data_IF_656853686482
#
_entry.id   IF_656853686482
#
_cell.length_a   1.000
_cell.length_b   1.000
_cell.length_c   1.000
_cell.angle_alpha   90.00
_cell.angle_beta   90.00
_cell.angle_gamma   90.00
#
_symmetry.space_group_name_H-M   'P 1'
#
loop_
_entity.id
_entity.type
_entity.pdbx_description
1 polymer ?
#
# COMPACT_ATOMS: atom_id res chain seq x y z
N UNK A 1 -5.24 -117.44 12.26
CA UNK A 1 -4.18 -116.63 12.01
C UNK A 1 -3.48 -115.50 13.09
N UNK A 2 -2.21 -115.87 12.95
CA UNK A 2 -1.25 -114.46 13.78
C UNK A 2 -1.40 -113.19 13.20
N UNK A 3 -1.34 -112.38 13.91
CA UNK A 3 -1.27 -111.14 13.77
C UNK A 3 -0.32 -110.52 14.86
N UNK A 4 0.94 -110.07 14.80
CA UNK A 4 2.01 -109.39 15.11
C UNK A 4 1.90 -107.74 14.96
N UNK A 5 2.01 -107.57 15.89
CA UNK A 5 1.84 -105.93 15.44
C UNK A 5 2.85 -105.28 16.22
N UNK A 6 3.65 -104.84 16.23
CA UNK A 6 5.11 -104.24 16.73
C UNK A 6 4.93 -102.85 17.76
N UNK A 7 6.41 -103.70 18.97
CA UNK A 7 5.99 -102.49 20.06
C UNK A 7 7.34 -101.20 19.54
N UNK A 8 6.26 -100.31 20.03
CA UNK A 8 7.06 -98.85 20.13
C UNK A 8 7.84 -97.99 20.55
N UNK A 9 9.31 -98.13 20.34
CA UNK A 9 10.54 -97.94 20.71
C UNK A 9 10.34 -96.12 21.44
N UNK A 10 11.19 -96.22 22.69
CA UNK A 10 10.56 -94.95 23.36
C UNK A 10 12.34 -94.09 23.22
N UNK A 11 11.57 -93.18 22.84
CA UNK A 11 12.94 -91.94 22.48
C UNK A 11 12.77 -91.14 23.97
N UNK A 12 13.88 -91.39 24.57
CA UNK A 12 13.70 -89.75 25.48
C UNK A 12 14.52 -88.67 25.26
N UNK A 13 13.98 -87.76 24.88
CA UNK A 13 14.18 -86.85 24.78
C UNK A 13 14.29 -86.13 26.09
N UNK A 14 15.96 -85.59 25.73
CA UNK A 14 16.94 -85.13 26.98
C UNK A 14 16.38 -83.78 26.84
N UNK A 15 15.86 -82.71 27.67
CA UNK A 15 15.67 -81.55 28.16
C UNK A 15 16.40 -80.94 28.29
N UNK A 16 16.93 -79.94 27.07
CA UNK A 16 18.09 -79.47 27.13
C UNK A 16 17.44 -77.75 27.81
N UNK A 17 17.77 -77.71 28.88
CA UNK A 17 17.90 -76.23 29.24
C UNK A 17 18.12 -75.20 28.66
N UNK A 18 17.49 -74.31 28.17
CA UNK A 18 17.80 -72.88 27.84
C UNK A 18 17.12 -71.92 28.93
N UNK A 19 17.84 -72.19 30.22
CA UNK A 19 17.50 -70.74 31.28
C UNK A 19 18.14 -69.64 30.88
N UNK A 20 17.51 -68.75 29.60
CA UNK A 20 17.88 -67.36 29.77
C UNK A 20 16.41 -66.85 29.54
N UNK A 21 15.64 -66.59 29.93
CA UNK A 21 14.81 -65.85 29.63
C UNK A 21 13.73 -65.26 30.64
N UNK A 22 13.57 -64.07 30.83
CA UNK A 22 13.15 -63.36 32.39
C UNK A 22 13.54 -61.72 32.77
N UNK A 23 14.85 -61.54 31.91
CA UNK A 23 15.65 -60.23 32.32
C UNK A 23 15.16 -59.19 31.36
N UNK A 24 15.07 -59.49 30.35
CA UNK A 24 14.39 -59.01 28.84
C UNK A 24 13.07 -59.33 29.06
N UNK A 25 12.24 -59.67 29.63
CA UNK A 25 10.85 -59.38 30.00
C UNK A 25 10.33 -58.50 31.05
N UNK A 26 11.23 -58.43 32.03
CA UNK A 26 10.80 -57.42 33.40
C UNK A 26 11.28 -56.23 32.50
N UNK A 27 12.01 -56.01 31.80
CA UNK A 27 12.84 -54.28 31.55
C UNK A 27 12.34 -54.09 30.41
N UNK A 28 11.24 -55.18 29.33
CA UNK A 28 10.37 -54.85 28.87
C UNK A 28 9.09 -54.20 29.58
N UNK A 29 8.25 -54.84 30.41
CA UNK A 29 7.20 -54.45 31.45
C UNK A 29 7.58 -53.12 31.76
N UNK A 30 8.72 -52.83 32.07
CA UNK A 30 8.67 -51.09 32.27
C UNK A 30 9.30 -50.46 31.37
N UNK A 31 9.64 -50.52 30.46
CA UNK A 31 10.21 -49.85 28.79
C UNK A 31 8.99 -49.57 28.05
N UNK A 32 8.53 -50.27 27.88
CA UNK A 32 6.79 -50.08 27.18
C UNK A 32 6.26 -49.54 27.54
N UNK A 33 5.55 -49.47 28.66
CA UNK A 33 5.01 -47.90 29.44
C UNK A 33 5.28 -46.83 29.32
N UNK A 34 6.95 -46.87 30.15
CA UNK A 34 7.91 -45.39 29.81
C UNK A 34 7.59 -44.96 28.25
N UNK A 35 7.83 -45.64 27.46
CA UNK A 35 7.94 -45.11 26.19
C UNK A 35 6.37 -44.58 25.73
N UNK A 36 5.34 -45.24 25.95
CA UNK A 36 4.04 -45.20 25.71
C UNK A 36 3.90 -43.91 26.62
N UNK A 37 4.25 -43.68 27.63
CA UNK A 37 4.02 -42.84 28.47
C UNK A 37 4.55 -41.30 27.85
N UNK A 38 5.77 -41.51 27.42
CA UNK A 38 6.66 -40.53 26.72
C UNK A 38 5.84 -39.97 25.35
N UNK A 39 5.44 -40.98 24.73
CA UNK A 39 4.96 -40.36 23.09
C UNK A 39 3.91 -39.91 23.56
N UNK A 40 2.39 -40.45 24.33
CA UNK A 40 1.57 -39.89 24.46
C UNK A 40 1.59 -38.14 24.86
N UNK A 41 2.79 -37.77 25.82
CA UNK A 41 3.12 -36.61 26.22
C UNK A 41 3.89 -35.57 24.91
N UNK A 42 4.46 -36.47 23.93
CA UNK A 42 5.74 -35.44 22.79
C UNK A 42 4.21 -35.54 21.90
N UNK A 43 2.69 -36.10 21.95
CA UNK A 43 1.91 -35.87 21.04
C UNK A 43 0.76 -35.26 21.20
N UNK A 44 0.85 -35.05 22.66
CA UNK A 44 -0.04 -34.00 23.19
C UNK A 44 0.46 -32.48 23.30
N UNK A 45 1.93 -32.29 23.18
CA UNK A 45 2.89 -31.47 23.28
C UNK A 45 2.84 -30.44 21.75
N UNK A 46 2.54 -31.60 20.75
CA UNK A 46 2.78 -31.28 19.37
C UNK A 46 1.64 -30.83 18.78
N UNK A 47 0.09 -31.12 19.89
CA UNK A 47 -1.40 -31.41 19.45
C UNK A 47 -1.12 -29.37 20.08
N UNK A 48 -0.52 -28.91 21.32
CA UNK A 48 -0.87 -27.96 22.02
C UNK A 48 -0.14 -26.68 20.95
N UNK A 49 0.97 -26.81 20.64
CA UNK A 49 1.81 -26.29 19.69
C UNK A 49 1.15 -26.06 18.39
N UNK A 50 0.91 -26.96 17.90
CA UNK A 50 -0.35 -27.04 16.89
C UNK A 50 -1.20 -25.56 16.92
N UNK A 51 -2.26 -26.24 17.89
CA UNK A 51 -3.25 -25.15 17.63
C UNK A 51 -3.09 -23.85 18.42
N UNK A 52 -1.76 -23.58 18.87
CA UNK A 52 -1.50 -22.42 19.27
C UNK A 52 -0.85 -21.35 18.26
N UNK A 53 -0.41 -22.51 17.05
CA UNK A 53 -0.15 -21.81 16.24
C UNK A 53 -1.64 -21.46 14.83
N UNK A 54 -2.10 -22.63 14.65
CA UNK A 54 -3.41 -22.02 14.11
C UNK A 54 -4.26 -21.46 14.91
N UNK A 55 -4.33 -21.54 16.11
CA UNK A 55 -5.37 -20.35 16.89
C UNK A 55 -4.78 -18.33 16.37
N UNK A 56 -3.49 -18.60 16.84
CA UNK A 56 -2.41 -17.09 16.34
C UNK A 56 -3.07 -16.41 14.75
N UNK A 57 -2.92 -17.32 13.73
CA UNK A 57 -3.14 -17.08 12.50
C UNK A 57 -4.24 -16.65 12.43
N UNK A 58 -5.32 -17.46 12.77
CA UNK A 58 -6.84 -17.61 12.82
C UNK A 58 -6.81 -15.94 13.29
N UNK A 59 -6.29 -15.94 14.57
CA UNK A 59 -6.74 -14.31 14.67
C UNK A 59 -6.16 -13.20 14.12
N UNK A 60 -4.55 -13.27 13.81
CA UNK A 60 -3.73 -12.40 12.85
C UNK A 60 -4.99 -11.98 11.52
N UNK A 61 -5.12 -13.06 11.03
CA UNK A 61 -6.25 -12.79 9.81
C UNK A 61 -7.26 -12.35 9.89
N UNK A 62 -8.00 -12.38 11.26
CA UNK A 62 -9.29 -11.85 11.52
C UNK A 62 -8.96 -10.53 12.39
N UNK A 63 -7.81 -10.01 13.19
CA UNK A 63 -7.17 -8.56 12.85
C UNK A 63 -7.64 -7.89 11.60
N UNK A 64 -6.91 -8.72 10.82
CA UNK A 64 -6.46 -7.74 9.69
C UNK A 64 -7.81 -7.29 9.16
N UNK A 65 -8.36 -8.36 8.70
CA UNK A 65 -9.79 -8.47 7.82
C UNK A 65 -10.60 -7.52 8.89
N UNK A 66 -10.69 -7.59 9.72
CA UNK A 66 -11.82 -6.41 10.70
C UNK A 66 -11.23 -5.11 10.72
N UNK A 67 -10.04 -4.92 10.86
CA UNK A 67 -9.24 -3.48 10.44
C UNK A 67 -9.53 -2.98 8.95
N UNK A 68 -9.08 -3.68 7.87
CA UNK A 68 -9.11 -3.33 6.75
C UNK A 68 -11.12 -2.43 6.43
N UNK A 69 -11.62 -3.79 6.62
CA UNK A 69 -13.42 -3.66 6.28
C UNK A 69 -13.27 -2.50 7.12
N UNK A 70 -13.38 -2.54 8.23
CA UNK A 70 -13.18 -1.27 9.11
C UNK A 70 -12.49 0.25 8.34
N UNK A 71 -11.60 -0.03 8.12
CA UNK A 71 -11.01 1.14 7.07
C UNK A 71 -11.66 1.26 5.86
N UNK A 72 -12.36 0.08 5.09
CA UNK A 72 -13.21 0.54 3.85
C UNK A 72 -14.81 1.00 4.27
N UNK A 73 -15.55 0.51 5.01
CA UNK A 73 -16.67 0.59 5.52
C UNK A 73 -16.81 1.91 6.34
N UNK A 74 -16.39 1.71 7.25
CA UNK A 74 -16.58 2.92 8.32
C UNK A 74 -17.62 2.34 9.23
N UNK A 75 -17.76 1.39 9.37
CA UNK A 75 -19.35 0.79 10.14
C UNK A 75 -18.48 -0.41 10.86
N UNK A 76 -18.63 -0.46 12.51
CA UNK A 76 -18.88 -1.53 13.03
C UNK A 76 -18.97 -2.68 13.15
N UNK A 77 -20.07 -3.13 12.47
CA UNK A 77 -21.41 -4.27 11.63
C UNK A 77 -19.99 -4.72 10.40
N UNK A 78 -19.75 -4.20 9.66
CA UNK A 78 -18.80 -4.36 8.57
C UNK A 78 -17.64 -4.98 9.16
N UNK A 79 -16.60 -4.31 9.92
CA UNK A 79 -15.52 -4.66 10.69
C UNK A 79 -15.19 -6.25 11.48
N UNK A 80 -16.70 -6.41 12.83
CA UNK A 80 -16.71 -7.72 13.11
C UNK A 80 -17.25 -8.63 12.60
N UNK A 81 -18.39 -8.26 11.19
CA UNK A 81 -18.47 -9.31 10.37
C UNK A 81 -17.32 -9.96 8.97
N UNK A 82 -16.08 -9.29 8.95
CA UNK A 82 -14.99 -9.38 8.14
C UNK A 82 -14.28 -9.92 8.75
N UNK A 83 -13.65 -10.04 10.17
CA UNK A 83 -13.27 -10.72 11.36
C UNK A 83 -14.34 -11.99 11.31
N UNK A 84 -14.88 -12.16 11.85
CA UNK A 84 -15.71 -13.29 12.14
C UNK A 84 -15.55 -14.24 10.90
N UNK A 85 -15.83 -13.86 9.36
CA UNK A 85 -16.07 -14.33 8.38
C UNK A 85 -14.36 -15.13 8.15
N UNK A 86 -13.27 -13.99 8.18
CA UNK A 86 -12.09 -14.67 8.20
C UNK A 86 -11.57 -15.54 9.25
N UNK A 87 -12.42 -15.56 10.26
CA UNK A 87 -11.82 -15.94 11.41
C UNK A 87 -12.31 -17.55 11.05
N UNK A 88 -13.36 -18.02 10.53
CA UNK A 88 -14.10 -18.84 10.07
C UNK A 88 -13.24 -19.63 8.78
N UNK A 89 -12.70 -19.03 8.18
CA UNK A 89 -11.74 -19.93 6.65
C UNK A 89 -11.06 -20.17 7.36
N UNK A 90 -10.55 -20.07 8.80
CA UNK A 90 -8.82 -20.67 9.95
C UNK A 90 -9.61 -22.03 10.24
N UNK A 91 -8.95 -22.90 10.16
CA UNK A 91 -9.08 -23.97 11.17
C UNK A 91 -8.21 -23.93 12.26
N UNK A 92 -9.06 -24.31 13.64
CA UNK A 92 -7.87 -24.32 14.66
C UNK A 92 -8.47 -25.35 15.57
N UNK A 93 -7.24 -26.89 15.91
CA UNK A 93 -7.54 -28.00 16.29
C UNK A 93 -8.67 -29.10 15.33
N UNK A 94 -8.58 -28.25 13.94
CA UNK A 94 -9.47 -29.31 12.91
C UNK A 94 -11.09 -28.78 12.76
N UNK A 95 -11.92 -27.64 13.26
CA UNK A 95 -12.79 -27.16 12.88
C UNK A 95 -12.46 -25.64 13.04
N UNK A 96 -13.21 -25.21 11.73
CA UNK A 96 -13.42 -23.70 11.34
C UNK A 96 -13.40 -22.75 12.99
N UNK A 97 -12.79 -21.62 13.08
CA UNK A 97 -12.62 -20.61 14.32
C UNK A 97 -13.91 -19.96 14.31
N UNK A 98 -14.32 -20.26 15.40
CA UNK A 98 -15.53 -19.47 15.56
C UNK A 98 -15.53 -18.25 16.31
N UNK A 99 -14.79 -17.03 15.76
CA UNK A 99 -14.69 -15.51 16.80
C UNK A 99 -16.14 -15.09 17.47
N UNK A 100 -16.08 -14.83 18.45
CA UNK A 100 -17.69 -14.05 19.22
C UNK A 100 -16.90 -12.58 19.37
N UNK A 101 -17.68 -11.88 18.45
CA UNK A 101 -17.95 -10.48 18.27
C UNK A 101 -18.97 -9.41 18.88
N UNK A 102 -19.41 -10.27 20.00
CA UNK A 102 -20.29 -9.29 21.07
C UNK A 102 -19.09 -8.55 22.02
N UNK A 103 -19.65 -7.34 22.48
CA UNK A 103 -18.40 -6.79 23.13
C UNK A 103 -18.24 -7.58 24.54
N UNK A 104 -19.53 -8.32 25.12
CA UNK A 104 -19.37 -8.96 26.09
C UNK A 104 -18.10 -9.76 25.92
N UNK A 105 -17.59 -10.62 25.58
CA UNK A 105 -16.86 -11.48 24.99
C UNK A 105 -15.34 -11.09 24.96
N UNK A 106 -15.00 -10.04 24.76
CA UNK A 106 -13.86 -9.24 24.46
C UNK A 106 -12.74 -9.66 23.81
N UNK A 107 -13.43 -10.54 22.71
CA UNK A 107 -12.79 -11.08 21.67
C UNK A 107 -12.64 -10.32 20.14
N UNK A 108 -13.20 -9.72 20.28
CA UNK A 108 -13.12 -8.56 19.13
C UNK A 108 -13.46 -6.75 19.83
N UNK A 109 -12.30 -6.00 19.86
CA UNK A 109 -12.24 -4.69 20.54
C UNK A 109 -11.94 -3.49 19.40
N UNK A 110 -12.40 -2.42 19.56
CA UNK A 110 -11.74 -1.18 18.82
C UNK A 110 -10.93 -0.61 19.70
N UNK A 111 -9.95 0.00 19.33
CA UNK A 111 -9.41 0.86 20.15
C UNK A 111 -8.20 2.48 19.25
N UNK A 112 -7.50 2.82 20.34
CA UNK A 112 -6.38 4.01 19.35
C UNK A 112 -5.30 3.01 20.88
N UNK A 113 -4.19 2.66 19.21
CA UNK A 113 -2.55 2.18 19.80
C UNK A 113 -2.09 3.48 19.70
N UNK A 114 -1.48 3.88 20.40
CA UNK A 114 -0.29 4.65 20.76
C UNK A 114 1.13 3.90 21.31
N UNK A 115 2.66 4.79 21.13
CA UNK A 115 3.47 4.35 21.68
C UNK A 115 3.16 5.24 22.94
N UNK A 116 4.00 4.65 23.88
CA UNK A 116 3.90 5.42 25.53
C UNK A 116 4.74 6.66 25.34
N UNK A 117 5.76 6.59 24.60
CA UNK A 117 6.94 7.87 24.72
C UNK A 117 7.59 8.32 22.84
N UNK A 118 6.98 8.25 22.47
CA UNK A 118 7.13 9.15 20.96
C UNK A 118 8.48 8.41 20.02
N UNK A 119 9.19 7.73 20.92
CA UNK A 119 10.60 7.32 20.03
C UNK A 119 10.90 5.91 19.75
N UNK A 120 10.59 4.87 20.79
CA UNK A 120 10.96 3.38 20.31
C UNK A 120 10.36 2.44 21.41
N UNK A 121 8.80 2.97 21.66
CA UNK A 121 8.40 1.82 22.62
C UNK A 121 7.57 1.04 21.66
N UNK A 122 7.44 0.03 22.57
CA UNK A 122 6.14 -0.97 22.41
C UNK A 122 4.78 -0.16 22.13
N UNK A 123 3.90 -0.72 21.42
CA UNK A 123 2.64 0.27 20.98
C UNK A 123 1.45 -0.06 22.29
N UNK A 124 0.72 0.68 22.85
CA UNK A 124 -0.21 0.04 23.70
C UNK A 124 -1.80 0.65 23.38
N UNK A 125 -2.49 -0.82 23.13
CA UNK A 125 -3.57 -0.55 22.73
C UNK A 125 -4.61 0.02 23.92
N UNK A 126 -5.63 0.82 23.61
CA UNK A 126 -6.29 1.46 24.80
C UNK A 126 -7.81 1.26 24.22
N UNK A 127 -8.33 0.50 24.56
CA UNK A 127 -9.87 -0.02 24.26
C UNK A 127 -10.59 1.36 24.23
N UNK A 128 -12.11 1.31 23.43
CA UNK A 128 -12.66 2.60 23.12
C UNK A 128 -14.14 1.64 22.74
N UNK A 129 -15.12 2.14 23.85
CA UNK A 129 -16.77 1.71 23.83
C UNK A 129 -17.07 1.29 22.26
N UNK A 130 -17.34 0.39 22.01
CA UNK A 130 -17.65 0.23 20.35
C UNK A 130 -19.74 1.09 20.22
N UNK A 131 -20.06 1.60 21.38
CA UNK A 131 -21.36 2.35 21.25
C UNK A 131 -20.56 3.54 21.12
N UNK A 132 -19.25 3.72 21.45
CA UNK A 132 -18.59 5.55 21.23
C UNK A 132 -18.48 5.53 19.64
N UNK A 133 -18.00 4.32 18.87
CA UNK A 133 -17.16 4.35 17.62
C UNK A 133 -18.23 4.13 16.96
N UNK A 134 -19.89 3.41 16.85
CA UNK A 134 -21.12 3.43 16.25
C UNK A 134 -21.48 4.70 16.20
N UNK A 135 -21.25 5.53 17.29
CA UNK A 135 -21.86 7.04 17.24
C UNK A 135 -20.95 8.16 16.87
N UNK A 136 -19.41 7.64 15.94
CA UNK A 136 -19.11 8.68 15.61
C UNK A 136 -18.07 9.58 16.55
N UNK A 137 -17.85 9.13 17.74
CA UNK A 137 -17.50 10.37 18.77
C UNK A 137 -16.17 10.10 19.17
N UNK A 138 -15.71 8.67 18.81
CA UNK A 138 -13.96 8.87 19.15
C UNK A 138 -13.61 7.89 17.69
N UNK A 139 -12.67 8.89 17.35
CA UNK A 139 -11.85 8.28 16.03
C UNK A 139 -11.14 7.34 16.90
N UNK A 140 -10.91 5.42 15.63
CA UNK A 140 -10.28 4.92 16.50
C UNK A 140 -8.80 3.76 14.97
N UNK A 141 -8.05 3.96 16.02
CA UNK A 141 -6.89 3.97 14.77
C UNK A 141 -5.92 2.64 15.19
N UNK A 142 -6.83 1.10 16.04
CA UNK A 142 -6.86 0.11 16.00
C UNK A 142 -8.02 -0.52 16.03
N UNK A 143 -7.81 -2.01 15.46
CA UNK A 143 -8.82 -3.22 15.95
C UNK A 143 -7.54 -4.25 16.45
N UNK A 144 -8.53 -4.98 17.73
CA UNK A 144 -7.85 -6.13 18.95
C UNK A 144 -8.62 -6.91 18.51
N UNK A 145 -8.01 -8.47 17.74
CA UNK A 145 -8.79 -9.64 18.03
C UNK A 145 -8.00 -10.56 19.32
N UNK A 146 -8.58 -11.26 19.97
CA UNK A 146 -8.25 -11.95 20.96
C UNK A 146 -9.22 -13.07 20.63
N UNK A 147 -7.93 -14.27 20.36
CA UNK A 147 -8.59 -15.74 20.11
C UNK A 147 -7.89 -16.46 21.09
N UNK A 148 -9.54 -17.02 21.68
CA UNK A 148 -10.17 -17.94 22.33
C UNK A 148 -10.36 -19.02 22.09
N UNK A 149 -9.81 -20.08 22.86
CA UNK A 149 -10.28 -21.59 23.08
C UNK A 149 -10.38 -21.79 25.01
N UNK A 150 -11.19 -21.25 25.47
CA UNK A 150 -11.22 -21.01 26.61
C UNK A 150 -13.04 -21.77 27.02
N UNK A 151 -13.16 -22.00 28.59
CA UNK A 151 -14.53 -22.30 28.50
C UNK A 151 -15.29 -21.46 28.45
N UNK A 152 -15.04 -19.62 28.26
CA UNK A 152 -15.91 -18.61 27.97
C UNK A 152 -15.99 -18.46 26.61
N UNK A 153 -15.43 -19.17 25.66
CA UNK A 153 -15.30 -19.03 24.10
C UNK A 153 -16.47 -19.81 23.60
N UNK A 154 -16.87 -19.55 22.43
CA UNK A 154 -17.77 -20.22 21.18
C UNK A 154 -17.38 -22.25 21.45
N UNK A 155 -16.26 -22.43 21.37
CA UNK A 155 -15.73 -23.57 20.48
C UNK A 155 -15.08 -24.30 21.67
N UNK A 156 -15.57 -23.33 23.28
CA UNK A 156 -14.90 -24.31 24.51
C UNK A 156 -12.67 -24.59 24.47
N UNK A 157 -12.62 -25.13 25.27
CA UNK A 157 -11.68 -25.39 25.80
C UNK A 157 -11.12 -26.46 24.92
N UNK A 158 -9.40 -26.98 24.58
CA UNK A 158 -9.46 -27.82 23.71
C UNK A 158 -8.63 -29.34 24.32
N UNK A 159 -9.61 -30.45 24.09
CA UNK A 159 -9.12 -31.90 24.80
C UNK A 159 -7.58 -32.56 24.27
N UNK A 160 -7.47 -32.99 25.16
CA UNK A 160 -5.92 -33.33 25.29
C UNK A 160 -6.65 -34.80 23.99
N UNK A 161 -5.11 -35.50 23.22
CA UNK A 161 -5.58 -36.76 22.77
C UNK A 161 -5.66 -37.99 23.98
N UNK A 162 -4.94 -37.45 24.76
CA UNK A 162 -3.93 -38.54 25.50
C UNK A 162 -4.31 -37.58 27.23
N UNK A 163 -5.71 -37.65 27.44
CA UNK A 163 -6.60 -37.07 28.61
C UNK A 163 -6.15 -37.50 29.98
N UNK A 164 -5.44 -38.50 30.01
CA UNK A 164 -5.28 -38.88 31.69
C UNK A 164 -3.85 -39.25 32.36
N UNK A 165 -3.32 -38.94 31.40
CA UNK A 165 -1.83 -38.83 32.04
C UNK A 165 -1.49 -38.37 32.96
N UNK A 166 -2.21 -36.96 33.56
CA UNK A 166 -1.84 -36.28 34.31
C UNK A 166 -3.32 -35.19 35.44
N UNK A 167 -4.33 -36.29 35.05
CA UNK A 167 -5.37 -35.29 35.81
C UNK A 167 -5.96 -34.30 34.82
N UNK A 168 -5.28 -33.94 34.06
CA UNK A 168 -5.58 -32.67 33.52
C UNK A 168 -6.29 -32.81 31.61
N UNK A 169 -7.66 -32.52 31.32
CA UNK A 169 -8.52 -33.28 29.99
C UNK A 169 -8.20 -32.45 29.29
N UNK A 170 -7.87 -31.14 29.22
CA UNK A 170 -8.20 -30.06 28.14
C UNK A 170 -6.90 -29.06 28.59
N UNK A 171 -6.48 -28.22 27.58
CA UNK A 171 -5.98 -27.12 27.71
C UNK A 171 -6.27 -26.03 26.84
N UNK A 172 -5.60 -24.46 27.21
CA UNK A 172 -6.80 -23.50 26.77
C UNK A 172 -5.87 -22.38 26.71
N UNK A 173 -5.50 -22.17 25.31
CA UNK A 173 -4.76 -21.15 24.29
C UNK A 173 -5.74 -20.04 24.24
N UNK A 174 -4.89 -18.94 24.28
CA UNK A 174 -5.26 -17.23 24.53
C UNK A 174 -4.37 -16.95 23.64
N UNK A 175 -4.60 -16.08 22.42
CA UNK A 175 -3.74 -15.55 21.48
C UNK A 175 -4.56 -13.79 21.35
N UNK A 176 -3.14 -12.97 20.87
CA UNK A 176 -4.28 -11.44 20.46
C UNK A 176 -3.49 -10.93 19.32
N UNK A 177 -3.93 -10.02 18.73
CA UNK A 177 -3.23 -9.57 17.38
C UNK A 177 -4.37 -8.19 17.40
N UNK A 178 -3.10 -7.53 16.90
CA UNK A 178 -3.73 -6.38 17.03
C UNK A 178 -3.43 -5.36 15.37
N UNK A 179 -4.48 -4.81 14.70
CA UNK A 179 -4.38 -4.19 13.14
C UNK A 179 -4.46 -2.44 13.53
N UNK A 180 -3.12 -1.98 13.02
CA UNK A 180 -3.33 -0.63 13.06
C UNK A 180 -3.67 -0.06 11.80
N UNK A 181 -4.68 1.05 11.83
CA UNK A 181 -5.50 1.89 10.92
C UNK A 181 -4.09 3.03 10.88
N UNK A 182 -3.53 3.28 9.83
CA UNK A 182 -2.16 4.21 9.65
C UNK A 182 -2.38 5.69 8.93
N UNK A 183 -2.47 7.02 9.70
CA UNK A 183 -2.50 8.01 9.82
C UNK A 183 -1.20 7.83 8.55
N UNK A 184 -1.54 9.29 7.52
CA UNK A 184 -0.43 9.26 6.23
C UNK A 184 0.13 10.51 6.38
N UNK A 185 1.23 10.57 6.24
CA UNK A 185 1.71 11.94 5.89
C UNK A 185 1.98 12.33 4.44
N UNK A 186 1.69 13.05 3.87
CA UNK A 186 2.21 12.80 2.17
C UNK A 186 2.52 13.98 1.89
N UNK A 187 4.04 14.17 1.68
CA UNK A 187 4.70 15.50 0.62
C UNK A 187 4.38 15.16 -1.44
N UNK A 188 3.71 15.83 -1.34
CA UNK A 188 4.13 15.93 -2.61
C UNK A 188 5.29 16.95 -3.17
N UNK A 189 6.02 16.45 -4.30
CA UNK A 189 6.90 17.76 -4.49
C UNK A 189 7.06 17.52 -5.97
N UNK A 190 7.00 18.70 -6.45
CA UNK A 190 6.29 18.96 -7.81
C UNK A 190 7.06 19.73 -8.89
N UNK A 191 7.19 19.21 -10.15
CA UNK A 191 8.36 20.13 -10.49
C UNK A 191 7.39 21.26 -11.18
N UNK A 192 7.98 22.16 -11.25
CA UNK A 192 7.35 23.61 -11.71
C UNK A 192 8.35 24.61 -12.35
N UNK A 193 9.32 23.34 -13.31
CA UNK A 193 10.42 23.77 -14.15
C UNK A 193 9.78 24.39 -15.83
N UNK A 194 10.89 25.24 -16.29
CA UNK A 194 9.80 25.95 -17.33
C UNK A 194 9.29 25.40 -18.50
N UNK A 195 10.14 24.09 -18.23
CA UNK A 195 9.08 22.92 -19.68
C UNK A 195 7.92 22.74 -19.63
N UNK A 196 7.54 22.71 -18.14
CA UNK A 196 6.03 22.55 -17.69
C UNK A 196 5.15 23.55 -18.48
N UNK A 197 5.72 24.64 -19.37
CA UNK A 197 4.90 25.94 -19.40
C UNK A 197 3.83 26.35 -21.14
N UNK A 198 4.50 25.05 -21.49
CA UNK A 198 4.31 25.21 -23.23
C UNK A 198 3.31 23.71 -23.17
N UNK A 199 2.63 24.13 -24.28
CA UNK A 199 1.90 23.12 -25.30
C UNK A 199 3.05 21.99 -25.94
N UNK A 200 2.83 20.66 -25.95
CA UNK A 200 3.24 20.05 -27.17
C UNK A 200 1.97 19.18 -28.00
N UNK A 201 2.26 19.69 -29.00
CA UNK A 201 0.99 18.95 -30.32
C UNK A 201 1.82 17.63 -31.18
N UNK A 202 1.01 16.52 -31.07
CA UNK A 202 1.38 15.53 -31.31
C UNK A 202 0.56 15.79 -32.99
N UNK A 203 0.95 16.05 -34.06
CA UNK A 203 0.43 16.28 -35.34
C UNK A 203 0.53 15.10 -35.61
N UNK A 204 -0.66 14.87 -36.63
CA UNK A 204 -0.76 13.56 -37.48
C UNK A 204 -0.69 13.59 -38.99
N UNK A 205 0.09 12.92 -39.59
CA UNK A 205 0.81 13.15 -40.51
C UNK A 205 0.15 13.95 -41.56
N UNK A 206 0.32 15.00 -42.29
CA UNK A 206 -0.65 15.59 -42.82
C UNK A 206 -0.84 17.04 -42.40
N UNK A 207 -1.22 16.87 -40.97
CA UNK A 207 -1.54 17.99 -40.56
C UNK A 207 -0.53 19.44 -39.87
N UNK A 208 -0.20 19.62 -40.85
CA UNK A 208 0.82 21.13 -40.45
C UNK A 208 0.22 22.65 -40.30
N UNK A 209 0.13 22.90 -39.30
CA UNK A 209 -0.43 24.48 -38.78
C UNK A 209 -0.03 25.27 -39.61
N UNK A 210 1.26 25.18 -40.28
CA UNK A 210 2.05 26.38 -41.03
C UNK A 210 1.39 26.09 -43.09
N UNK A 211 0.70 24.95 -43.41
CA UNK A 211 0.92 24.60 -44.65
C UNK A 211 -0.51 26.22 -44.95
N UNK A 212 -0.41 26.29 -46.27
CA UNK A 212 -1.18 27.56 -47.06
C UNK A 212 -2.66 27.35 -46.58
N UNK A 213 -3.51 26.11 -46.48
CA UNK A 213 -4.32 26.34 -46.61
C UNK A 213 -5.24 26.64 -44.93
N UNK A 214 -4.24 26.28 -44.01
CA UNK A 214 -4.28 26.55 -42.61
C UNK A 214 -4.10 27.84 -42.31
N UNK A 215 -3.10 28.59 -42.33
CA UNK A 215 -2.77 29.76 -42.42
C UNK A 215 -3.78 30.90 -43.46
N UNK A 216 -4.42 30.49 -44.19
CA UNK A 216 -5.52 31.23 -44.77
C UNK A 216 -7.02 30.69 -44.06
N UNK A 217 -6.93 29.95 -43.68
CA UNK A 217 -8.32 29.61 -42.91
C UNK A 217 -8.03 30.41 -41.23
N UNK A 218 -6.75 30.44 -40.80
CA UNK A 218 -6.19 31.20 -39.96
C UNK A 218 -6.54 32.93 -39.54
N UNK A 219 -6.17 33.32 -41.00
CA UNK A 219 -6.44 34.73 -41.33
C UNK A 219 -8.21 35.50 -41.77
N UNK A 220 -8.79 34.00 -42.37
CA UNK A 220 -10.15 34.45 -42.32
C UNK A 220 -10.30 34.19 -40.72
N UNK A 221 -10.41 33.48 -39.37
CA UNK A 221 -10.74 34.06 -38.28
C UNK A 221 -10.28 35.00 -37.84
N UNK A 222 -9.32 35.72 -38.46
CA UNK A 222 -8.69 36.69 -37.61
C UNK A 222 -7.24 36.82 -36.36
N UNK A 223 -6.71 35.22 -36.23
CA UNK A 223 -5.87 35.16 -35.64
C UNK A 223 -4.19 35.64 -36.17
N UNK A 224 -4.05 35.58 -37.56
CA UNK A 224 -3.41 35.75 -37.80
C UNK A 224 -3.24 37.41 -39.57
N UNK A 225 -2.15 37.74 -39.52
CA UNK A 225 -2.00 38.37 -40.91
C UNK A 225 -0.99 37.58 -42.24
N UNK A 226 -1.76 37.51 -43.21
CA UNK A 226 -0.50 37.41 -44.42
C UNK A 226 -0.61 38.02 -45.19
N UNK A 227 0.91 38.38 -45.08
CA UNK A 227 2.19 38.61 -46.29
C UNK A 227 2.08 38.46 -47.62
N UNK A 228 1.02 38.52 -48.95
CA UNK A 228 1.48 37.79 -50.05
C UNK A 228 2.47 38.53 -50.70
N UNK A 229 3.48 37.92 -51.75
CA UNK A 229 4.22 38.10 -52.68
C UNK A 229 3.44 37.35 -54.09
N UNK A 230 3.48 38.85 -54.96
CA UNK A 230 3.00 38.18 -56.23
C UNK A 230 3.57 38.01 -57.13
N UNK A 231 3.26 37.38 -58.46
CA UNK A 231 4.29 37.19 -59.82
C UNK A 231 3.20 36.83 -60.66
N UNK A 232 3.54 38.27 -61.69
CA UNK A 232 2.61 38.61 -62.50
C UNK A 232 0.74 38.61 -62.32
N UNK A 233 0.53 39.14 -61.16
CA UNK A 233 -0.88 40.25 -60.06
C UNK A 233 -1.23 38.90 -59.93
N UNK A 234 -1.11 37.67 -59.67
CA UNK A 234 -0.97 36.62 -58.34
C UNK A 234 -0.50 36.14 -57.60
N UNK A 235 -1.31 35.54 -56.73
CA UNK A 235 -0.01 35.08 -55.31
C UNK A 235 0.44 34.32 -55.32
N UNK A 236 2.03 34.45 -54.82
CA UNK A 236 2.63 33.44 -55.58
C UNK A 236 3.22 32.53 -53.79
N UNK A 237 3.36 32.88 -53.14
CA UNK A 237 3.51 32.42 -52.02
C UNK A 237 3.22 33.60 -50.81
N UNK A 238 3.06 32.50 -49.40
CA UNK A 238 2.81 33.33 -48.10
C UNK A 238 4.66 34.37 -47.90
N UNK A 239 4.89 35.53 -47.66
CA UNK A 239 5.92 35.29 -47.41
C UNK A 239 6.68 35.90 -45.81
N UNK A 240 4.87 36.22 -45.37
CA UNK A 240 5.26 36.23 -43.83
C UNK A 240 3.74 36.40 -43.27
N UNK A 241 3.91 35.81 -42.38
CA UNK A 241 2.95 35.84 -40.94
C UNK A 241 3.27 36.49 -39.82
N UNK A 242 1.81 37.12 -39.68
CA UNK A 242 2.37 38.15 -38.34
C UNK A 242 0.86 37.99 -37.51
N UNK A 243 0.95 37.76 -35.87
CA UNK A 243 -0.38 37.62 -35.05
C UNK A 243 -0.69 38.91 -34.94
N UNK A 244 -2.13 38.64 -34.93
CA UNK A 244 -3.24 39.81 -34.43
C UNK A 244 -2.79 39.93 -33.19
N UNK A 245 -3.15 41.46 -32.88
CA UNK A 245 -2.99 41.91 -31.96
C UNK A 245 -4.25 41.03 -30.88
N UNK A 246 -3.13 40.22 -29.39
CA UNK A 246 -3.55 39.38 -28.36
C UNK A 246 -4.33 37.99 -28.92
N UNK A 247 -3.53 37.64 -30.16
CA UNK A 247 -2.71 36.36 -30.59
C UNK A 247 -1.51 36.16 -30.61
N UNK A 248 -1.11 34.73 -30.19
CA UNK A 248 0.30 34.12 -30.34
C UNK A 248 0.27 32.64 -31.13
N UNK A 249 1.44 32.13 -31.63
CA UNK A 249 1.66 30.98 -31.83
C UNK A 249 1.05 29.75 -31.65
N UNK A 250 0.63 29.73 -29.97
CA UNK A 250 -0.41 28.55 -29.67
C UNK A 250 -1.76 29.16 -30.00
N UNK A 251 -2.28 30.40 -29.98
CA UNK A 251 -3.64 30.31 -30.51
C UNK A 251 -3.41 29.94 -31.79
N UNK A 252 -3.00 29.97 -32.73
CA UNK A 252 -2.49 29.42 -34.20
C UNK A 252 -2.65 28.12 -34.12
N UNK A 253 -2.09 27.64 -33.21
CA UNK A 253 -1.93 25.89 -33.16
C UNK A 253 -3.37 24.89 -32.55
N UNK A 254 -3.98 25.87 -31.39
CA UNK A 254 -4.96 25.25 -31.26
C UNK A 254 -6.29 25.54 -31.96
N UNK A 255 -6.22 26.36 -32.82
CA UNK A 255 -6.96 26.96 -33.88
C UNK A 255 -6.88 25.92 -34.79
N UNK A 256 -5.24 25.77 -35.40
CA UNK A 256 -5.35 24.57 -36.35
C UNK A 256 -5.74 23.19 -35.51
N UNK A 257 -5.41 22.96 -34.60
CA UNK A 257 -6.06 21.48 -34.26
C UNK A 257 -7.27 21.21 -34.15
N UNK A 258 -8.06 22.30 -32.88
CA UNK A 258 -9.39 22.15 -32.69
C UNK A 258 -10.64 22.60 -34.31
N UNK A 259 -10.19 23.40 -34.64
CA UNK A 259 -10.96 23.90 -35.99
C UNK A 259 -10.53 23.75 -37.24
N UNK A 260 -9.53 23.72 -37.64
CA UNK A 260 -9.05 23.09 -38.91
C UNK A 260 -9.09 22.23 -39.34
N UNK A 261 -8.37 21.00 -38.60
CA UNK A 261 -8.02 19.41 -38.42
C UNK A 261 -9.10 19.40 -37.66
N UNK A 262 -9.92 19.32 -36.83
CA UNK A 262 -11.03 18.79 -36.19
C UNK A 262 -10.60 17.65 -34.97
N UNK A 263 -9.26 17.98 -34.42
CA UNK A 263 -8.51 16.75 -33.74
C UNK A 263 -9.13 16.59 -32.37
N UNK A 264 -10.06 17.18 -31.93
CA UNK A 264 -10.71 17.09 -30.82
C UNK A 264 -10.04 18.81 -29.87
N UNK A 265 -10.27 18.60 -28.96
CA UNK A 265 -9.78 19.82 -27.35
C UNK A 265 -7.91 19.60 -27.49
N UNK A 266 -7.76 20.93 -27.43
CA UNK A 266 -6.37 21.08 -27.75
C UNK A 266 -5.56 20.31 -26.67
N UNK A 267 -4.12 20.13 -26.76
CA UNK A 267 -3.50 19.44 -25.84
C UNK A 267 -3.33 20.48 -24.44
N UNK A 268 -3.50 20.26 -23.11
CA UNK A 268 -3.12 21.40 -22.07
C UNK A 268 -1.48 21.30 -22.14
N UNK A 269 -0.95 22.44 -21.00
CA UNK A 269 0.08 22.53 -20.91
C UNK A 269 0.45 21.33 -19.75
N UNK A 270 1.46 20.85 -19.82
CA UNK A 270 2.12 19.69 -18.75
C UNK A 270 2.16 20.27 -17.45
N UNK A 271 1.57 21.84 -17.23
CA UNK A 271 1.57 22.21 -15.58
C UNK A 271 0.18 21.87 -15.44
N UNK A 272 -1.05 22.34 -16.27
CA UNK A 272 -2.55 22.18 -16.11
C UNK A 272 -2.81 20.70 -15.73
N UNK A 273 -2.16 19.56 -16.94
CA UNK A 273 -2.46 18.17 -16.71
C UNK A 273 -1.40 17.66 -15.02
N UNK A 274 -1.12 18.51 -14.46
CA UNK A 274 -0.16 18.32 -13.33
C UNK A 274 -1.46 18.58 -12.26
N UNK A 275 -1.76 19.93 -12.36
CA UNK A 275 -2.64 20.53 -11.87
C UNK A 275 -4.04 19.73 -11.39
N UNK A 276 -4.46 18.95 -12.74
CA UNK A 276 -5.32 18.15 -12.66
C UNK A 276 -5.16 16.55 -12.19
N UNK A 277 -4.04 16.14 -12.05
CA UNK A 277 -3.70 14.92 -11.13
C UNK A 277 -3.54 15.47 -9.71
N UNK A 278 -3.10 16.29 -9.54
CA UNK A 278 -2.94 16.70 -7.94
C UNK A 278 -4.67 16.53 -7.41
N UNK A 279 -5.44 17.16 -8.48
CA UNK A 279 -6.72 17.34 -8.33
C UNK A 279 -7.40 16.16 -7.92
N UNK A 280 -7.19 15.02 -8.83
CA UNK A 280 -7.74 14.16 -8.76
C UNK A 280 -7.07 12.88 -7.30
N UNK A 281 -5.81 13.45 -7.41
CA UNK A 281 -5.29 12.86 -5.96
C UNK A 281 -5.74 12.93 -5.02
N UNK A 282 -5.99 14.45 -4.81
CA UNK A 282 -6.73 14.77 -3.46
C UNK A 282 -8.34 14.05 -3.31
N UNK A 283 -8.69 14.33 -4.41
CA UNK A 283 -10.20 13.82 -4.40
C UNK A 283 -10.24 11.97 -4.07
N UNK A 284 -9.24 11.53 -4.45
CA UNK A 284 -9.00 10.01 -4.08
C UNK A 284 -8.78 10.28 -2.81
N UNK A 285 -7.92 10.99 -2.22
CA UNK A 285 -7.68 10.77 -0.66
C UNK A 285 -8.80 11.74 0.11
N UNK A 286 -9.73 12.69 -0.03
CA UNK A 286 -11.15 12.91 0.10
C UNK A 286 -12.15 11.69 0.22
N UNK A 287 -12.38 10.86 -0.60
CA UNK A 287 -12.86 9.48 -0.20
C UNK A 287 -12.54 8.25 0.52
N UNK A 288 -11.04 8.48 1.11
CA UNK A 288 -10.22 7.89 2.03
C UNK A 288 -11.07 7.96 3.06
N UNK A 289 -10.85 6.78 4.21
CA UNK A 289 -11.10 7.34 5.32
C UNK A 289 -10.20 7.07 6.28
N UNK A 290 -8.81 7.29 6.10
CA UNK A 290 -8.21 7.66 6.47
C UNK A 290 -7.93 8.82 6.93
N UNK A 291 -7.08 10.02 7.99
CA UNK A 291 -6.39 10.59 8.49
C UNK A 291 -5.36 11.02 7.93
N UNK A 292 -5.62 11.24 6.37
CA UNK A 292 -4.49 12.27 5.53
C UNK A 292 -4.22 13.36 5.72
N UNK A 293 -2.44 13.66 5.90
CA UNK A 293 -2.20 15.36 5.48
C UNK A 293 -1.24 15.32 4.34
N UNK A 294 -1.66 16.44 3.41
CA UNK A 294 -0.95 16.43 2.62
C UNK A 294 -0.43 17.58 2.45
N UNK A 295 1.78 18.38 2.27
CA UNK A 295 1.92 19.18 2.25
C UNK A 295 2.42 19.32 0.23
N UNK A 296 2.27 20.33 0.14
CA UNK A 296 3.04 20.79 -1.08
C UNK A 296 4.23 21.14 -0.98
N UNK A 297 5.50 20.49 -1.65
CA UNK A 297 7.07 21.33 -2.58
C UNK A 297 7.01 21.63 -3.48
N UNK A 298 7.38 22.57 -4.39
CA UNK A 298 7.28 22.63 -5.52
C UNK A 298 9.30 22.75 -5.95
N UNK A 299 9.66 22.65 -7.15
CA UNK A 299 10.77 22.95 -7.22
C UNK A 299 11.16 23.53 -8.99
N UNK A 300 12.06 24.29 -9.35
CA UNK A 300 12.50 24.98 -10.17
C UNK A 300 14.04 24.85 -9.99
N UNK A 301 14.65 25.58 -10.17
CA UNK A 301 16.12 26.23 -9.91
C UNK A 301 16.41 25.69 -8.02
N UNK A 302 15.41 26.53 -7.64
CA UNK A 302 15.17 26.28 -6.02
C UNK A 302 14.02 25.30 -5.60
N UNK A 303 14.33 24.76 -4.12
CA UNK A 303 12.95 24.14 -3.99
C UNK A 303 12.19 24.82 -2.81
N UNK A 304 11.37 24.92 -2.66
CA UNK A 304 10.36 25.82 -1.76
C UNK A 304 9.64 24.33 -0.99
N UNK A 305 8.86 25.06 0.45
CA UNK A 305 7.74 24.31 0.79
C UNK A 305 6.49 25.45 0.91
N UNK A 306 5.50 24.74 -0.16
CA UNK A 306 4.65 25.79 -0.13
C UNK A 306 2.94 25.77 0.49
N UNK A 307 2.78 24.47 1.09
CA UNK A 307 2.03 24.45 2.52
C UNK A 307 2.91 23.34 3.27
N UNK A 308 2.46 23.35 4.35
CA UNK A 308 2.87 22.45 5.39
C UNK A 308 1.68 21.48 5.33
N UNK A 309 1.91 20.38 5.83
CA UNK A 309 0.88 19.17 6.52
C UNK A 309 -0.38 19.57 6.67
N UNK A 310 -1.34 19.19 5.86
CA UNK A 310 -2.55 19.72 5.66
C UNK A 310 -3.90 18.67 5.43
N UNK A 311 -4.85 18.50 6.85
CA UNK A 311 -5.93 17.87 5.92
C UNK A 311 -6.94 18.52 5.24
N UNK A 312 -6.96 20.03 5.35
CA UNK A 312 -7.70 20.48 4.46
C UNK A 312 -7.42 20.88 3.17
N UNK A 313 -7.97 19.43 2.20
CA UNK A 313 -7.42 19.16 0.71
C UNK A 313 -7.83 21.08 0.08
N UNK A 314 -8.76 21.66 0.47
CA UNK A 314 -9.16 22.93 -0.33
C UNK A 314 -7.98 23.71 -0.41
N UNK A 315 -7.56 24.15 0.75
CA UNK A 315 -6.11 24.64 1.31
C UNK A 315 -5.08 24.15 0.41
N UNK A 316 -4.88 22.92 -0.10
CA UNK A 316 -3.52 22.18 -0.42
C UNK A 316 -4.10 22.72 -2.34
N UNK A 317 -5.13 22.50 -2.68
CA UNK A 317 -5.85 23.05 -3.89
C UNK A 317 -5.45 24.75 -4.30
N UNK A 318 -5.65 25.19 -3.06
CA UNK A 318 -5.38 26.55 -2.92
C UNK A 318 -4.08 26.75 -3.58
N UNK A 319 -3.20 26.02 -3.10
CA UNK A 319 -1.88 26.17 -2.94
C UNK A 319 -1.18 26.08 -4.64
N UNK A 320 -1.41 25.15 -4.77
CA UNK A 320 -1.21 24.50 -6.09
C UNK A 320 -1.47 25.11 -7.06
N UNK A 321 -2.73 25.92 -7.07
CA UNK A 321 -3.42 26.86 -7.75
C UNK A 321 -3.08 28.72 -8.02
N UNK A 322 -1.92 28.96 -7.11
CA UNK A 322 -1.10 29.33 -6.93
C UNK A 322 0.58 29.89 -7.38
N UNK A 323 1.33 28.46 -8.18
CA UNK A 323 2.18 28.35 -8.14
C UNK A 323 2.12 28.27 -9.77
N UNK A 324 3.26 28.66 -10.31
CA UNK A 324 3.25 28.71 -11.59
C UNK A 324 5.11 28.54 -12.48
N UNK A 325 5.41 27.63 -13.80
CA UNK A 325 6.35 26.97 -14.39
C UNK A 325 7.66 28.81 -14.18
N UNK A 326 8.36 28.11 -13.71
CA UNK A 326 9.84 29.27 -14.14
C UNK A 326 10.90 28.75 -14.29
N UNK A 327 11.74 28.66 -14.32
CA UNK A 327 13.39 28.18 -14.44
C UNK A 327 13.72 26.79 -14.27
N UNK A 328 14.85 26.84 -13.89
CA UNK A 328 15.45 25.48 -14.23
C UNK A 328 15.04 24.10 -13.49
N UNK A 329 15.50 22.49 -13.56
CA UNK A 329 14.78 21.58 -13.33
C UNK A 329 15.76 20.68 -11.89
N UNK A 330 15.03 21.48 -10.51
CA UNK A 330 16.31 20.95 -9.49
C UNK A 330 15.92 19.86 -8.65
N UNK A 331 15.60 18.82 -9.05
CA UNK A 331 14.63 17.75 -8.69
C UNK A 331 14.86 17.15 -7.01
N UNK A 332 16.83 17.74 -6.62
CA UNK A 332 17.06 17.32 -5.41
C UNK A 332 16.60 18.24 -4.21
N UNK A 333 16.50 19.92 -4.95
CA UNK A 333 15.97 20.46 -3.90
C UNK A 333 14.94 20.92 -3.56
N UNK A 334 13.91 20.12 -4.81
CA UNK A 334 12.33 19.90 -4.16
C UNK A 334 12.47 18.93 -2.99
N UNK A 335 13.33 17.43 -3.20
CA UNK A 335 13.32 16.64 -2.49
C UNK A 335 13.60 16.96 -0.85
N UNK A 336 14.78 17.78 -0.77
CA UNK A 336 15.10 18.26 0.26
C UNK A 336 14.23 19.34 0.70
N UNK A 337 13.00 20.19 0.16
CA UNK A 337 12.62 20.84 0.40
C UNK A 337 10.92 20.23 1.20
N UNK A 338 10.65 19.05 0.33
CA UNK A 338 9.88 18.46 0.89
C UNK A 338 10.05 17.36 2.19
N UNK A 339 11.35 16.84 2.28
CA UNK A 339 11.08 16.50 3.42
C UNK A 339 11.34 17.30 4.83
N UNK A 340 11.49 18.69 4.50
CA UNK A 340 11.20 19.29 5.92
C UNK A 340 9.78 19.43 6.53
N UNK A 341 8.73 18.64 5.76
CA UNK A 341 7.38 18.56 5.78
C UNK A 341 7.04 17.55 7.14
N UNK A 342 7.88 15.96 7.18
CA UNK A 342 8.06 15.04 8.11
C UNK A 342 8.92 15.15 9.22
N UNK A 343 9.58 16.65 9.12
CA UNK A 343 10.03 16.81 10.68
C UNK A 343 9.23 18.42 11.18
N UNK A 344 8.35 19.00 10.75
CA UNK A 344 7.39 20.07 11.15
C UNK A 344 6.48 19.30 12.33
N UNK A 345 6.58 20.46 13.37
CA UNK A 345 5.57 20.17 14.17
C UNK A 345 3.87 19.64 13.72
N UNK A 346 3.74 20.10 12.53
CA UNK A 346 2.61 18.96 12.09
C UNK A 346 2.76 17.92 11.42
N UNK A 347 4.02 17.44 11.61
CA UNK A 347 3.93 15.52 11.17
C UNK A 347 3.45 14.97 12.58
N UNK A 348 2.89 14.16 11.84
CA UNK A 348 2.35 12.85 12.92
C UNK A 348 3.75 11.98 13.14
N UNK A 349 3.88 11.96 14.55
CA UNK A 349 5.24 11.45 14.72
C UNK A 349 5.18 9.46 14.39
N UNK A 350 3.79 8.77 14.43
CA UNK A 350 3.32 7.60 13.75
C UNK A 350 3.01 7.76 12.66
N UNK A 351 2.51 8.29 11.69
CA UNK A 351 2.25 9.10 10.69
C UNK A 351 3.29 7.69 9.66
N UNK A 352 2.58 6.77 8.68
CA UNK A 352 3.21 6.46 7.52
C UNK A 352 3.32 7.85 6.98
N UNK A 353 4.81 8.07 6.28
CA UNK A 353 5.32 9.22 6.23
C UNK A 353 5.46 8.35 4.29
N UNK A 354 4.59 9.03 3.27
CA UNK A 354 4.98 8.65 1.60
C UNK A 354 5.41 10.11 0.95
N UNK A 355 6.64 10.40 0.31
CA UNK A 355 7.45 11.32 -0.51
C UNK A 355 6.82 11.10 -2.03
N UNK A 356 5.85 11.90 -2.69
CA UNK A 356 5.68 11.68 -4.12
C UNK A 356 6.42 13.03 -4.96
N UNK A 357 7.41 12.06 -5.89
CA UNK A 357 8.14 13.49 -6.40
C UNK A 357 7.71 12.85 -7.45
N UNK A 358 7.73 14.20 -8.64
CA UNK A 358 7.27 14.13 -10.00
C UNK A 358 8.30 15.18 -10.82
N UNK A 359 8.54 14.50 -12.04
CA UNK A 359 8.97 15.70 -12.88
C UNK A 359 8.49 15.32 -14.41
N UNK A 360 9.19 16.70 -15.26
CA UNK A 360 8.88 16.46 -16.84
C UNK A 360 10.19 16.38 -17.31
N UNK A 361 11.41 15.80 -16.85
CA UNK A 361 12.24 16.95 -17.54
C UNK A 361 13.92 16.04 -16.60
N UNK A 362 14.49 16.80 -17.14
CA UNK A 362 16.10 16.12 -16.66
C UNK A 362 16.41 17.42 -16.08
N UNK A 363 17.00 16.23 -14.62
CA UNK A 363 18.04 17.17 -13.29
C UNK A 363 19.34 17.43 -13.76
N UNK A 364 19.28 19.16 -14.05
CA UNK A 364 19.69 19.53 -14.17
C UNK A 364 20.67 20.76 -13.14
N UNK A 365 20.14 21.43 -12.11
CA UNK A 365 20.88 22.30 -11.23
C UNK A 365 20.33 21.44 -9.81
N UNK A 366 21.65 21.79 -8.65
CA UNK A 366 21.59 21.31 -7.61
C UNK A 366 22.34 19.96 -7.29
N UNK A 367 21.64 19.55 -6.17
CA UNK A 367 22.16 18.34 -6.01
C UNK A 367 21.42 17.19 -6.94
N UNK A 368 22.12 16.01 -6.68
CA UNK A 368 21.22 15.06 -7.84
C UNK A 368 20.24 14.05 -6.80
N UNK A 369 18.88 13.46 -7.45
CA UNK A 369 17.73 13.31 -6.35
C UNK A 369 18.25 11.74 -5.96
N UNK A 370 19.32 11.40 -6.64
CA UNK A 370 19.61 9.57 -6.02
C UNK A 370 20.67 9.90 -4.67
N UNK A 371 21.28 11.35 -4.48
CA UNK A 371 21.65 11.55 -2.93
C UNK A 371 20.78 11.83 -2.04
N UNK A 372 19.78 12.76 -2.53
CA UNK A 372 18.78 12.67 -1.33
C UNK A 372 18.07 12.00 -1.03
N UNK A 373 17.74 10.77 -1.99
CA UNK A 373 17.05 9.46 -1.31
C UNK A 373 18.05 8.44 -0.28
N UNK A 374 18.78 8.53 -0.64
CA UNK A 374 19.87 7.97 0.34
C UNK A 374 20.32 8.43 1.75
N UNK A 375 19.83 9.97 1.88
CA UNK A 375 20.56 10.06 3.05
C UNK A 375 18.87 10.54 3.54
N UNK A 376 17.89 10.56 2.74
CA UNK A 376 16.38 10.70 3.60
C UNK A 376 16.04 8.72 4.55
N UNK A 377 16.66 8.49 3.44
CA UNK A 377 16.30 6.88 4.04
C UNK A 377 17.42 6.68 4.80
N UNK A 378 18.18 6.95 4.82
CA UNK A 378 19.31 6.61 6.29
C UNK A 378 18.74 7.36 7.51
N UNK A 379 17.98 8.18 7.65
CA UNK A 379 17.86 9.04 8.86
C UNK A 379 16.15 9.05 8.92
N UNK A 380 14.94 8.74 8.06
CA UNK A 380 13.61 8.46 8.39
C UNK A 380 13.20 7.10 8.23
N UNK A 381 11.78 7.12 8.34
CA UNK A 381 11.04 5.45 7.76
C UNK A 381 10.16 6.36 7.14
N UNK A 382 10.35 6.82 5.84
CA UNK A 382 9.82 6.81 4.61
C UNK A 382 9.68 6.31 3.30
N UNK A 383 8.81 6.33 2.25
CA UNK A 383 8.24 5.52 1.19
C UNK A 383 8.48 6.90 0.48
N UNK A 384 9.36 6.65 -0.96
CA UNK A 384 9.41 7.29 -1.91
C UNK A 384 9.22 6.91 -3.54
N UNK A 385 8.19 7.27 -3.75
CA UNK A 385 7.09 6.92 -5.23
C UNK A 385 7.89 8.51 -5.87
N UNK A 386 7.82 8.00 -7.36
CA UNK A 386 8.03 9.14 -8.37
C UNK A 386 7.52 8.76 -9.83
N UNK A 387 6.91 9.76 -10.11
CA UNK A 387 6.31 10.00 -11.19
C UNK A 387 7.02 10.62 -12.77
N UNK A 388 7.29 10.10 -13.43
CA UNK A 388 7.65 11.10 -14.84
C UNK A 388 6.64 11.24 -16.05
N UNK A 389 6.42 12.29 -16.05
CA UNK A 389 5.75 12.79 -17.15
C UNK A 389 6.15 13.19 -19.30
N UNK A 390 6.11 12.29 -19.70
CA UNK A 390 6.28 12.52 -21.30
C UNK A 390 8.02 12.55 -21.47
N UNK A 391 8.02 12.36 -23.10
CA UNK A 391 9.56 11.71 -23.43
C UNK A 391 10.71 12.35 -22.81
N UNK A 392 10.79 13.62 -22.01
CA UNK A 392 11.70 14.29 -22.14
C UNK A 392 12.25 13.98 -20.51
N UNK A 393 11.72 13.46 -19.86
CA UNK A 393 11.63 12.65 -18.64
C UNK A 393 12.94 12.01 -18.31
N UNK A 394 13.86 12.66 -17.00
CA UNK A 394 15.49 10.75 -16.95
C UNK A 394 14.43 9.88 -16.31
N UNK A 395 13.43 9.02 -16.94
CA UNK A 395 13.00 7.84 -16.60
C UNK A 395 13.76 6.79 -15.48
N UNK A 396 15.17 6.37 -16.04
CA UNK A 396 16.09 5.62 -15.65
C UNK A 396 16.40 6.21 -14.09
N UNK A 397 16.48 7.65 -14.30
CA UNK A 397 17.07 8.53 -13.15
C UNK A 397 16.09 8.27 -11.84
N UNK A 398 14.60 8.37 -12.06
CA UNK A 398 13.65 8.65 -11.30
C UNK A 398 13.45 6.94 -10.68
N UNK A 399 13.51 6.41 -11.58
CA UNK A 399 13.36 4.61 -11.17
C UNK A 399 14.47 4.16 -10.27
N UNK A 400 15.69 4.50 -10.52
CA UNK A 400 16.34 4.42 -9.04
C UNK A 400 15.78 5.27 -7.73
N UNK A 401 15.72 5.83 -8.16
CA UNK A 401 14.95 7.19 -6.55
C UNK A 401 13.79 6.16 -5.99
N UNK A 402 13.39 6.15 -6.87
CA UNK A 402 11.93 4.64 -6.23
C UNK A 402 12.34 3.96 -5.60
N UNK A 403 13.39 3.00 -6.03
CA UNK A 403 14.20 1.88 -5.78
C UNK A 403 14.70 2.26 -4.50
N UNK A 404 15.51 3.44 -3.97
CA UNK A 404 15.95 3.70 -3.14
C UNK A 404 15.06 3.98 -2.64
N UNK A 405 14.09 4.60 -2.16
CA UNK A 405 13.17 4.96 -1.50
C UNK A 405 11.91 3.93 -0.81
N UNK A 406 12.01 3.13 -1.64
CA UNK A 406 11.29 1.72 -1.37
C UNK A 406 10.06 1.56 -2.01
N UNK A 407 9.88 2.68 -3.17
CA UNK A 407 8.87 2.68 -3.61
C UNK A 407 8.31 2.41 -4.81
N UNK A 408 7.36 2.78 -5.89
CA UNK A 408 7.30 2.78 -7.13
C UNK A 408 7.55 3.78 -7.93
N UNK A 409 7.87 3.43 -9.24
CA UNK A 409 8.26 4.50 -10.28
C UNK A 409 6.90 4.31 -11.45
N UNK A 410 6.20 5.85 -11.79
CA UNK A 410 5.33 5.64 -12.54
C UNK A 410 5.87 6.52 -13.75
N UNK A 411 5.34 5.99 -14.64
CA UNK A 411 5.44 6.91 -16.13
C UNK A 411 3.96 6.97 -16.99
N UNK A 412 3.63 8.41 -17.08
CA UNK A 412 2.77 9.03 -18.43
C UNK A 412 2.82 9.70 -19.36
N UNK A 413 2.74 9.27 -20.57
CA UNK A 413 3.13 9.89 -21.71
C UNK A 413 1.65 11.13 -22.01
N UNK A 414 0.44 10.87 -20.94
CA UNK A 414 -0.50 11.70 -21.28
C UNK A 414 -1.01 12.53 -20.15
N UNK A 415 -1.71 13.34 -20.22
CA UNK A 415 -1.98 14.06 -18.86
C UNK A 415 -3.40 13.05 -18.48
N UNK A 416 -4.16 12.09 -19.17
CA UNK A 416 -5.01 11.24 -18.75
C UNK A 416 -4.11 9.65 -17.99
N UNK A 417 -3.14 9.51 -18.23
CA UNK A 417 -2.10 8.82 -17.95
C UNK A 417 -1.54 9.04 -16.34
N UNK A 418 -1.79 10.50 -16.49
CA UNK A 418 -0.70 11.17 -15.30
C UNK A 418 -2.00 11.74 -14.23
N UNK A 419 -3.29 11.44 -14.53
CA UNK A 419 -4.35 11.34 -13.51
C UNK A 419 -4.27 10.13 -13.09
N UNK A 420 -4.64 9.28 -13.79
CA UNK A 420 -4.11 7.93 -13.70
C UNK A 420 -3.11 7.44 -12.51
N UNK A 421 -2.32 7.84 -12.89
CA UNK A 421 -1.02 7.27 -11.78
C UNK A 421 -0.89 8.45 -10.67
N UNK A 422 -1.35 9.31 -10.50
CA UNK A 422 -2.07 10.12 -9.47
C UNK A 422 -2.84 9.07 -8.29
N UNK A 423 -3.93 8.76 -9.03
CA UNK A 423 -5.06 8.37 -8.21
C UNK A 423 -4.24 6.84 -7.62
N UNK A 424 -3.68 6.06 -8.64
CA UNK A 424 -2.90 4.76 -8.08
C UNK A 424 -2.44 5.03 -6.76
N UNK A 425 -1.44 5.65 -6.90
CA UNK A 425 -0.66 6.11 -5.91
C UNK A 425 -1.12 6.21 -3.98
N UNK A 426 -2.72 7.42 -4.47
CA UNK A 426 -3.44 7.30 -3.66
C UNK A 426 -4.15 6.10 -2.78
N UNK A 427 -4.52 5.18 -3.77
CA UNK A 427 -4.81 4.04 -3.40
C UNK A 427 -4.44 3.18 -2.87
N UNK A 428 -2.67 2.78 -3.07
CA UNK A 428 -2.20 2.04 -2.58
C UNK A 428 -1.02 2.43 -1.64
N UNK A 429 -1.04 3.42 -0.69
CA UNK A 429 -0.44 4.01 0.20
C UNK A 429 0.12 2.99 1.09
N UNK A 430 1.33 2.60 1.50
CA UNK A 430 1.58 1.62 2.47
C UNK A 430 0.59 1.74 4.11
N UNK A 431 0.81 0.46 4.53
CA UNK A 431 -0.06 0.20 5.82
C UNK A 431 1.08 -0.52 6.97
N UNK A 432 0.79 -0.16 8.61
CA UNK A 432 1.75 -0.61 9.28
C UNK A 432 0.87 -1.58 9.69
N UNK A 433 1.64 -3.09 9.80
CA UNK A 433 0.92 -3.67 10.76
C UNK A 433 1.97 -4.33 12.52
N UNK A 434 1.54 -4.60 13.59
CA UNK A 434 2.15 -4.66 15.03
C UNK A 434 1.90 -5.93 15.41
N UNK A 435 2.78 -6.69 15.76
CA UNK A 435 2.27 -8.08 16.31
C UNK A 435 1.77 -7.96 17.98
#
# INVERSE_FOLDING_TARGET
MMSVSPVPMRFTMTRGDATRRGGITVLMAFVLPMLALLAAFCINLAQMQLVKTELAIATDAAARAGGRAFSEEQTVEAAKEAARLTAAMNEVAGEPYQLNTNDGANEFEFGVSAQADGRTGRFQFTKVPTGDVSANMVAVSSVRVTGKRTGESLMGPVPFIFPNTFSISDFRPVTSAVAMQVDRDISLVLDRSGSMDWKTYDWPDGSDPWAEDSLIAAEDEGIVDLEWRYRNGQPDYIRRVSYNRGYDEEDLYDYAWEEFFGLGPAPNTPWEDLVMAVDAFLQVLDQTPQNEQVSIASYNSHGSLDCWLLDDFDAVRATVARLGPSGSTGIGNGMTSGATSFTHQNARPYASKTMVVMTDGIHNYGTAPNTIARNLMSSENLNIQTVTFGSGANQATMQEVAVTGLGKHYHADSGDELVEAFEEIANNLPTILTD
#
